data_IF_473761821500
#
_entry.id   IF_473761821500
#
_cell.length_a   1.000
_cell.length_b   1.000
_cell.length_c   1.000
_cell.angle_alpha   90.00
_cell.angle_beta   90.00
_cell.angle_gamma   90.00
#
_symmetry.space_group_name_H-M   'P 1'
#
loop_
_entity.id
_entity.type
_entity.pdbx_description
1 polymer ?
#
# COMPACT_ATOMS: atom_id res chain seq x y z
N UNK A 1 13.42 -15.07 21.70
CA UNK A 1 12.72 -13.54 21.32
C UNK A 1 13.10 -13.55 19.84
N UNK A 2 11.80 -14.04 18.98
CA UNK A 2 11.82 -14.05 17.51
C UNK A 2 12.13 -12.68 16.99
N UNK A 3 13.09 -11.99 16.03
CA UNK A 3 13.10 -10.81 14.97
C UNK A 3 12.07 -10.69 14.65
N UNK A 4 10.84 -9.46 14.32
CA UNK A 4 10.08 -9.27 13.66
C UNK A 4 10.73 -9.03 11.63
N UNK A 5 12.04 -9.15 11.98
CA UNK A 5 12.94 -8.75 10.70
C UNK A 5 12.53 -10.06 9.93
N UNK A 6 12.79 -11.46 10.58
CA UNK A 6 13.49 -12.07 9.83
C UNK A 6 12.35 -12.89 8.64
N UNK A 7 11.01 -12.85 9.03
CA UNK A 7 10.31 -13.11 8.57
C UNK A 7 9.38 -12.38 6.97
N UNK A 8 10.42 -10.95 7.14
CA UNK A 8 10.42 -10.62 6.00
C UNK A 8 11.09 -10.71 4.91
N UNK A 9 12.20 -11.62 5.24
CA UNK A 9 13.76 -11.96 4.30
C UNK A 9 12.94 -13.73 3.87
N UNK A 10 12.02 -14.19 4.28
CA UNK A 10 11.82 -15.84 3.49
C UNK A 10 10.82 -15.37 2.78
N UNK A 11 10.61 -14.55 2.55
CA UNK A 11 9.15 -14.04 1.26
C UNK A 11 9.84 -13.42 0.31
N UNK A 12 11.14 -12.70 0.00
CA UNK A 12 11.66 -12.22 -0.94
C UNK A 12 12.85 -13.17 -1.25
N UNK A 13 13.43 -14.11 -0.59
CA UNK A 13 14.48 -15.02 -0.82
C UNK A 13 13.53 -16.58 -1.67
N UNK A 14 12.30 -16.15 -1.41
CA UNK A 14 12.00 -17.10 -2.58
C UNK A 14 11.74 -16.93 -3.93
N UNK A 15 11.62 -16.20 -3.80
CA UNK A 15 11.58 -15.16 -5.38
C UNK A 15 13.06 -15.63 -6.43
N UNK A 16 14.32 -15.24 -5.46
CA UNK A 16 15.41 -15.35 -6.08
C UNK A 16 16.14 -16.85 -6.80
N UNK A 17 15.33 -17.55 -6.85
CA UNK A 17 15.55 -19.18 -7.00
C UNK A 17 14.94 -19.77 -8.43
N UNK A 18 13.73 -18.30 -8.61
CA UNK A 18 13.64 -18.59 -10.07
C UNK A 18 14.03 -17.74 -11.29
N UNK A 19 15.11 -17.54 -11.67
CA UNK A 19 15.88 -16.91 -12.59
C UNK A 19 15.28 -17.20 -13.56
N UNK A 20 14.45 -17.54 -14.01
CA UNK A 20 14.07 -18.18 -15.16
C UNK A 20 11.71 -17.63 -15.32
N UNK A 21 11.22 -17.46 -14.68
CA UNK A 21 9.93 -16.69 -14.75
C UNK A 21 10.19 -15.22 -14.99
N UNK A 22 9.59 -14.51 -16.00
CA UNK A 22 9.81 -12.94 -15.84
C UNK A 22 8.56 -12.53 -14.89
N UNK A 23 9.14 -11.87 -14.18
CA UNK A 23 8.41 -11.44 -13.22
C UNK A 23 7.07 -10.68 -13.47
N UNK A 24 6.01 -11.74 -13.02
CA UNK A 24 4.45 -11.37 -13.32
C UNK A 24 3.78 -10.21 -13.42
N UNK A 25 4.29 -9.72 -12.04
CA UNK A 25 3.79 -8.07 -11.78
C UNK A 25 4.24 -7.34 -12.14
N UNK A 26 5.25 -7.18 -13.06
CA UNK A 26 5.97 -6.43 -13.22
C UNK A 26 5.39 -6.28 -14.97
N UNK A 27 5.12 -7.48 -15.79
CA UNK A 27 4.37 -7.99 -17.03
C UNK A 27 2.46 -7.39 -16.95
N UNK A 28 2.03 -7.94 -15.96
CA UNK A 28 1.15 -7.48 -15.37
C UNK A 28 1.11 -5.78 -15.68
N UNK A 29 1.87 -5.22 -14.52
CA UNK A 29 1.66 -3.27 -14.81
C UNK A 29 2.13 -3.02 -15.85
N UNK A 30 2.86 -3.75 -16.74
CA UNK A 30 2.95 -2.74 -18.65
C UNK A 30 2.28 -3.33 -19.19
N UNK A 31 0.98 -4.42 -18.86
CA UNK A 31 0.16 -4.52 -19.47
C UNK A 31 -1.57 -3.21 -19.31
N UNK A 32 -1.05 -2.79 -18.32
CA UNK A 32 -2.11 -1.51 -17.81
C UNK A 32 -1.68 -0.52 -18.94
N UNK A 33 -3.48 0.50 -18.79
CA UNK A 33 -3.14 1.69 -19.41
C UNK A 33 -2.89 2.69 -19.19
N UNK A 34 -2.42 3.69 -19.77
CA UNK A 34 -1.72 4.45 -18.73
C UNK A 34 -2.86 5.33 -17.72
N UNK A 35 -4.58 5.13 -18.28
CA UNK A 35 -4.98 5.95 -17.88
C UNK A 35 -5.52 5.04 -16.28
N UNK A 36 -5.21 3.18 -16.59
CA UNK A 36 -5.46 2.73 -15.19
C UNK A 36 -4.52 2.86 -14.01
N UNK A 37 -3.00 2.96 -14.53
CA UNK A 37 -1.96 3.39 -13.70
C UNK A 37 -2.50 4.75 -13.22
N UNK A 38 -2.33 5.88 -13.99
CA UNK A 38 -3.25 7.36 -13.14
C UNK A 38 -4.42 7.20 -12.28
N UNK A 39 -5.26 6.00 -12.46
CA UNK A 39 -6.40 5.67 -11.36
C UNK A 39 -5.71 5.32 -10.26
N UNK A 40 -4.87 3.97 -10.46
CA UNK A 40 -4.32 3.00 -9.18
C UNK A 40 -3.14 3.98 -8.89
N UNK A 41 -2.82 5.09 -8.94
CA UNK A 41 -1.58 5.93 -8.07
C UNK A 41 -1.98 6.64 -7.33
N UNK A 42 -3.52 7.42 -7.72
CA UNK A 42 -4.62 8.35 -6.82
C UNK A 42 -5.14 7.27 -5.38
N UNK A 43 -4.89 7.79 -4.48
CA UNK A 43 -5.49 7.32 -3.39
C UNK A 43 -7.07 8.17 -3.46
N UNK A 44 -8.23 6.91 -3.38
CA UNK A 44 -9.52 7.28 -3.61
C UNK A 44 -10.10 8.35 -2.34
N UNK A 45 -9.79 7.86 -1.65
CA UNK A 45 -10.04 8.95 -0.10
C UNK A 45 -9.08 10.00 0.59
N UNK A 46 -9.37 10.88 1.45
CA UNK A 46 -8.62 11.90 2.21
C UNK A 46 -8.01 11.10 2.88
N UNK A 47 -8.55 10.34 3.83
CA UNK A 47 -8.11 9.73 4.95
C UNK A 47 -7.05 8.69 4.68
N UNK A 48 -7.17 7.54 3.30
CA UNK A 48 -6.10 7.10 2.78
C UNK A 48 -5.02 7.90 2.37
N UNK A 49 -5.06 8.46 1.56
CA UNK A 49 -3.92 9.75 1.24
C UNK A 49 -3.19 10.14 2.64
N UNK A 50 -3.74 10.89 4.02
CA UNK A 50 -3.22 11.39 5.33
C UNK A 50 -2.85 10.25 6.04
N UNK A 51 -3.26 8.64 5.94
CA UNK A 51 -2.57 7.48 6.14
C UNK A 51 -1.01 7.31 5.68
N UNK A 52 -0.98 7.18 4.28
CA UNK A 52 -0.05 7.06 3.48
C UNK A 52 0.97 8.50 3.53
N UNK A 53 0.43 9.52 3.62
CA UNK A 53 1.86 10.50 3.96
C UNK A 53 2.27 10.21 5.46
N UNK A 54 1.46 9.61 6.01
CA UNK A 54 2.06 9.62 7.53
C UNK A 54 3.05 8.19 7.78
N UNK A 55 2.21 7.08 6.83
CA UNK A 55 3.45 6.46 6.93
C UNK A 55 4.84 6.80 5.77
N UNK A 56 4.58 7.21 4.76
CA UNK A 56 6.02 7.70 3.95
C UNK A 56 7.05 8.58 5.23
N UNK A 57 6.32 9.85 6.06
CA UNK A 57 7.21 10.56 6.78
C UNK A 57 7.68 9.91 8.08
N UNK A 58 6.54 9.07 8.53
CA UNK A 58 7.18 7.71 9.19
C UNK A 58 9.15 6.70 8.98
N UNK A 59 8.72 6.66 7.14
CA UNK A 59 9.69 5.69 7.10
C UNK A 59 10.87 6.76 6.88
N UNK A 60 10.83 8.22 6.35
CA UNK A 60 11.96 8.39 5.20
C UNK A 60 12.36 9.49 6.44
N UNK A 61 11.59 9.90 7.83
CA UNK A 61 11.47 11.46 8.62
C UNK A 61 10.88 12.40 7.95
N UNK A 62 10.91 13.34 9.00
CA UNK A 62 9.76 14.57 8.94
C UNK A 62 11.40 15.56 8.88
N UNK A 63 11.18 16.23 7.59
CA UNK A 63 11.74 17.15 7.23
C UNK A 63 11.27 18.18 6.76
N UNK A 64 10.97 19.54 6.83
CA UNK A 64 10.44 20.63 6.46
C UNK A 64 11.04 20.88 5.33
N UNK A 65 10.17 20.24 3.87
CA UNK A 65 10.53 20.74 2.49
C UNK A 65 10.48 22.11 1.96
N UNK A 66 9.86 22.97 2.14
CA UNK A 66 9.78 24.83 2.65
C UNK A 66 11.21 25.32 2.53
N UNK A 67 12.12 24.25 3.53
CA UNK A 67 13.61 25.30 4.38
C UNK A 67 14.47 24.45 3.34
N UNK A 68 14.68 22.71 3.50
CA UNK A 68 15.20 22.17 2.63
C UNK A 68 15.27 21.25 0.87
N UNK A 69 16.49 21.60 0.78
CA UNK A 69 16.07 20.57 -0.62
C UNK A 69 16.46 19.23 0.32
N UNK A 70 15.20 17.85 -0.17
CA UNK A 70 15.66 16.59 0.46
C UNK A 70 16.44 15.61 -0.36
N UNK A 71 17.47 14.93 0.05
CA UNK A 71 17.97 14.04 -1.13
C UNK A 71 18.34 12.66 -0.16
N UNK A 72 17.56 11.73 -0.65
CA UNK A 72 17.40 10.53 0.17
C UNK A 72 18.47 9.76 -0.52
N UNK A 73 19.31 9.14 0.29
CA UNK A 73 20.55 7.82 -0.42
C UNK A 73 20.25 6.60 0.48
N UNK A 74 20.08 5.44 0.11
CA UNK A 74 20.03 4.23 0.50
C UNK A 74 20.75 3.06 -0.49
N UNK A 75 20.91 2.26 -0.29
CA UNK A 75 21.60 0.78 -0.71
C UNK A 75 20.21 -0.21 -1.57
N UNK A 76 20.49 -0.91 -2.15
CA UNK A 76 19.63 -1.96 -2.89
C UNK A 76 18.86 -2.68 -1.80
N UNK A 77 19.72 -3.45 -0.76
CA UNK A 77 19.24 -4.14 0.19
C UNK A 77 18.04 -3.02 1.00
N UNK A 78 18.03 -2.26 1.47
CA UNK A 78 17.82 -1.19 2.22
C UNK A 78 16.60 -0.61 1.26
N UNK A 79 16.56 -0.34 0.27
CA UNK A 79 15.74 0.34 -0.74
C UNK A 79 14.68 -1.23 -1.09
N UNK A 80 14.97 -2.55 -1.29
CA UNK A 80 14.01 -3.63 -0.93
C UNK A 80 13.38 -3.49 -0.50
N UNK A 81 13.54 -2.99 1.06
CA UNK A 81 13.22 -3.86 2.27
C UNK A 81 11.75 -2.43 2.55
N UNK A 82 12.16 -1.39 1.78
CA UNK A 82 11.60 0.09 1.83
C UNK A 82 10.31 -0.35 0.98
N UNK A 83 10.31 -0.76 -0.43
CA UNK A 83 9.60 -1.14 -1.21
C UNK A 83 8.31 -2.29 -0.73
N UNK A 84 9.41 -3.30 -0.17
CA UNK A 84 7.97 -4.21 0.32
C UNK A 84 7.32 -3.78 1.18
N UNK A 85 8.02 -3.06 2.39
CA UNK A 85 7.11 -2.28 3.38
C UNK A 85 5.70 -1.52 2.84
N UNK A 86 6.24 -0.86 1.58
CA UNK A 86 5.32 0.51 1.06
C UNK A 86 4.26 -0.68 0.46
N UNK A 87 4.77 -1.79 -0.39
CA UNK A 87 3.58 -2.82 -0.80
C UNK A 87 2.55 -3.00 0.14
N UNK A 88 3.47 -3.90 1.22
CA UNK A 88 2.36 -4.55 2.43
C UNK A 88 1.35 -3.19 2.77
N UNK A 89 2.20 -2.42 3.14
CA UNK A 89 1.07 -1.03 3.99
C UNK A 89 0.49 -0.93 3.04
N UNK A 90 0.24 -0.58 1.35
CA UNK A 90 -0.45 -0.60 0.35
C UNK A 90 -1.52 -1.12 0.20
N UNK A 91 -1.57 -2.32 0.05
CA UNK A 91 -2.45 -3.81 -0.08
C UNK A 91 -2.98 -3.57 1.00
N UNK A 92 -2.88 -3.17 2.83
CA UNK A 92 -3.42 -3.15 4.04
C UNK A 92 -4.25 -2.30 4.12
N UNK A 93 -4.44 -0.85 3.62
CA UNK A 93 -4.78 0.38 3.22
C UNK A 93 -5.99 0.31 2.19
N UNK A 94 -5.43 -0.40 1.47
CA UNK A 94 -6.66 -0.82 0.53
C UNK A 94 -7.72 -1.84 0.79
N UNK A 95 -7.46 -2.94 1.68
CA UNK A 95 -8.25 -3.69 2.10
C UNK A 95 -9.10 -2.89 3.45
N UNK A 96 -8.58 -2.29 4.07
CA UNK A 96 -9.26 -1.40 4.97
C UNK A 96 -10.34 -0.57 4.35
N UNK A 97 -9.95 -0.27 3.58
CA UNK A 97 -10.88 0.96 2.68
C UNK A 97 -12.11 0.09 2.17
N UNK A 98 -11.86 -0.84 1.88
CA UNK A 98 -13.11 -1.67 0.95
C UNK A 98 -14.03 -2.59 1.66
N UNK A 99 -13.14 -2.70 3.13
CA UNK A 99 -14.04 -2.84 4.34
C UNK A 99 -15.00 -2.15 4.93
N UNK A 100 -14.71 -0.42 5.33
CA UNK A 100 -15.14 0.73 5.60
C UNK A 100 -16.15 1.17 4.59
N UNK A 101 -15.63 0.93 3.11
CA UNK A 101 -16.79 1.44 1.95
C UNK A 101 -18.06 0.21 2.18
N UNK A 102 -17.63 -1.38 2.32
CA UNK A 102 -18.50 -2.24 2.62
C UNK A 102 -19.80 -2.03 3.98
N UNK A 103 -18.77 -1.62 4.55
CA UNK A 103 -19.85 -1.52 5.92
C UNK A 103 -20.66 -0.35 6.27
N UNK A 104 -20.11 0.89 5.10
CA UNK A 104 -21.13 2.38 4.84
C UNK A 104 -22.24 1.94 4.07
N UNK A 105 -21.83 0.91 3.25
CA UNK A 105 -22.98 0.45 2.22
C UNK A 105 -24.09 -0.31 3.09
N UNK A 106 -23.83 -1.20 4.12
CA UNK A 106 -24.97 -1.59 4.55
C UNK A 106 -25.78 -1.01 5.63
N UNK A 107 -25.10 0.47 6.65
CA UNK A 107 -25.65 1.07 7.32
C UNK A 107 -26.78 1.99 6.64
N UNK A 108 -26.46 2.00 5.15
CA UNK A 108 -27.87 2.65 4.11
C UNK A 108 -28.53 1.78 4.52
N UNK A 109 -28.51 0.40 4.25
CA UNK A 109 -29.80 -0.54 4.04
C UNK A 109 -30.93 0.02 5.01
N UNK A 110 -32.30 0.05 3.57
CA UNK A 110 -33.27 0.24 4.85
C UNK A 110 -33.26 -0.26 6.18
N UNK A 111 -33.57 0.25 6.86
CA UNK A 111 -34.20 -0.53 8.30
C UNK A 111 -35.97 -0.76 8.20
N UNK A 112 -36.12 -1.74 7.34
CA UNK A 112 -37.49 -2.13 7.17
C UNK A 112 -38.24 -2.14 8.12
N UNK A 113 -38.49 -1.14 9.42
CA UNK A 113 -39.34 -1.45 10.61
C UNK A 113 -40.76 -1.31 10.05
N UNK A 114 -41.17 -2.53 10.67
CA UNK A 114 -42.75 -3.13 9.93
C UNK A 114 -43.56 -2.24 10.76
N UNK A 115 -44.24 -1.41 10.91
CA UNK A 115 -45.19 0.22 11.26
C UNK A 115 -46.46 -1.45 11.64
N UNK A 116 -46.26 -1.66 13.44
CA UNK A 116 -47.08 -2.19 13.72
C UNK A 116 -48.12 -1.02 14.08
N UNK A 117 -49.52 -1.70 13.58
CA UNK A 117 -50.98 -1.63 13.68
C UNK A 117 -52.22 -0.50 12.38
#
# INVERSE_FOLDING_TARGET
MNNPSDQNQEFFDSDAESNNNNNILWQYVQSLSPETVAQLSKPTSQEVFQVMEHNIVGLLGHLPSEHFGVTVSTNRENLGRLLASAMMSGYFLRNAEQRLTFEKSLQMAPTNTPENE
#
